data_IF_978422133577
#
_entry.id   IF_978422133577
#
_cell.length_a   1.000
_cell.length_b   1.000
_cell.length_c   1.000
_cell.angle_alpha   90.00
_cell.angle_beta   90.00
_cell.angle_gamma   90.00
#
_symmetry.space_group_name_H-M   'P 1'
#
loop_
_entity.id
_entity.type
_entity.pdbx_description
1 polymer ?
#
# COMPACT_ATOMS: atom_id res chain seq x y z
N UNK A 1 36.58 0.27 -33.44
CA UNK A 1 35.62 -0.45 -32.90
C UNK A 1 35.78 -0.17 -31.78
N UNK A 2 34.53 -0.32 -30.63
CA UNK A 2 34.23 -0.25 -29.29
C UNK A 2 35.47 -1.12 -28.36
N UNK A 3 35.48 -0.51 -27.20
CA UNK A 3 34.39 0.53 -26.26
C UNK A 3 35.13 0.23 -25.19
N UNK A 4 35.94 1.87 -24.51
CA UNK A 4 35.46 2.21 -22.91
C UNK A 4 36.20 1.35 -21.69
N UNK A 5 37.18 1.77 -21.20
CA UNK A 5 37.58 1.44 -19.62
C UNK A 5 36.68 2.37 -18.93
N UNK A 6 36.54 1.67 -17.23
CA UNK A 6 35.35 1.56 -16.41
C UNK A 6 35.91 2.64 -15.18
N UNK A 7 35.61 2.74 -14.13
CA UNK A 7 35.56 3.29 -12.97
C UNK A 7 34.45 4.66 -12.77
N UNK A 8 33.46 4.14 -11.76
CA UNK A 8 33.58 3.63 -10.49
C UNK A 8 32.87 5.35 -9.27
N UNK A 9 32.19 5.65 -9.30
CA UNK A 9 32.09 7.01 -7.79
C UNK A 9 32.60 8.13 -8.29
N UNK A 10 32.06 8.78 -8.42
CA UNK A 10 32.14 10.23 -6.93
C UNK A 10 30.57 10.87 -7.01
N UNK A 11 30.12 11.19 -5.99
CA UNK A 11 29.44 11.89 -4.96
C UNK A 11 29.38 13.20 -5.35
N UNK A 12 29.01 14.42 -5.49
CA UNK A 12 28.81 15.75 -5.34
C UNK A 12 27.02 16.27 -5.58
N UNK A 13 26.44 16.39 -4.72
CA UNK A 13 26.28 17.66 -3.86
C UNK A 13 26.08 19.14 -4.89
N UNK A 14 24.90 19.26 -4.76
CA UNK A 14 24.44 20.91 -4.41
C UNK A 14 24.77 21.78 -5.15
N UNK A 15 23.84 22.46 -5.82
CA UNK A 15 23.30 24.19 -5.87
C UNK A 15 24.36 24.86 -7.20
N UNK A 16 23.07 25.70 -7.83
CA UNK A 16 22.67 26.90 -7.66
C UNK A 16 21.92 27.24 -8.92
N UNK A 17 20.69 27.55 -8.35
CA UNK A 17 20.04 29.17 -8.61
C UNK A 17 19.69 29.27 -10.22
N UNK A 18 18.32 29.28 -10.45
CA UNK A 18 17.61 30.23 -11.40
C UNK A 18 17.88 30.46 -12.99
N UNK A 19 16.83 30.31 -13.79
CA UNK A 19 15.66 31.39 -14.36
C UNK A 19 14.83 30.61 -15.22
N UNK A 20 13.78 30.92 -15.38
CA UNK A 20 12.70 31.02 -16.49
C UNK A 20 11.51 29.80 -16.98
N UNK A 21 10.68 30.01 -16.53
CA UNK A 21 9.33 30.00 -17.54
C UNK A 21 8.76 28.82 -16.74
N UNK A 22 7.52 29.16 -16.00
CA UNK A 22 6.16 29.11 -16.09
C UNK A 22 5.48 27.61 -16.41
N UNK A 23 5.73 26.78 -15.31
CA UNK A 23 4.44 26.03 -15.15
C UNK A 23 4.42 25.72 -13.54
N UNK A 24 3.02 26.71 -13.40
CA UNK A 24 2.29 26.15 -11.80
C UNK A 24 1.54 25.14 -11.97
N UNK A 25 2.02 24.15 -12.02
CA UNK A 25 1.15 22.69 -12.06
C UNK A 25 0.78 22.48 -10.56
N UNK A 26 -0.68 23.00 -10.61
CA UNK A 26 -1.04 22.93 -9.21
C UNK A 26 -0.75 21.27 -8.58
N UNK A 27 0.12 21.65 -7.46
CA UNK A 27 0.31 19.79 -6.85
C UNK A 27 -1.16 19.54 -6.01
N UNK A 28 -1.72 18.95 -6.91
CA UNK A 28 -3.23 18.67 -6.42
C UNK A 28 -2.41 17.28 -5.01
N UNK A 29 -2.57 17.75 -4.32
CA UNK A 29 -2.53 17.18 -2.68
C UNK A 29 -3.75 16.06 -2.54
N UNK A 30 -3.60 15.32 -3.30
CA UNK A 30 -4.44 13.96 -3.44
C UNK A 30 -4.55 13.65 -1.67
N UNK A 31 -5.70 13.98 -1.39
CA UNK A 31 -5.55 13.79 0.32
C UNK A 31 -6.08 12.53 -0.04
N UNK A 32 -5.01 11.42 0.94
CA UNK A 32 -5.68 10.14 0.50
C UNK A 32 -6.64 9.73 1.59
N UNK A 33 -8.11 9.71 0.40
CA UNK A 33 -9.39 9.58 1.09
C UNK A 33 -9.00 7.71 1.79
N UNK A 34 -9.31 7.99 3.48
CA UNK A 34 -9.25 7.15 4.14
C UNK A 34 -9.62 6.24 3.81
N UNK A 35 -10.40 4.95 3.02
CA UNK A 35 -11.53 4.15 2.91
C UNK A 35 -12.02 3.72 4.13
N UNK A 36 -12.94 3.50 4.49
CA UNK A 36 -13.45 2.71 5.62
C UNK A 36 -13.93 1.86 5.11
N UNK A 37 -13.52 0.81 5.99
CA UNK A 37 -14.57 -0.79 6.05
C UNK A 37 -15.81 -0.54 6.37
N UNK A 38 -16.85 -1.08 5.25
CA UNK A 38 -17.88 -1.12 5.72
C UNK A 38 -18.64 -2.33 6.57
N UNK A 39 -20.03 -2.17 7.07
CA UNK A 39 -19.81 -3.49 8.22
C UNK A 39 -20.46 -4.63 7.66
N UNK A 40 -20.74 -5.02 6.09
CA UNK A 40 -20.53 -5.70 5.46
C UNK A 40 -19.69 -6.22 5.27
N UNK A 41 -18.23 -5.56 4.70
CA UNK A 41 -16.92 -6.11 4.65
C UNK A 41 -16.36 -6.80 6.22
N UNK A 42 -16.87 -5.66 7.33
CA UNK A 42 -16.10 -6.50 8.36
C UNK A 42 -16.91 -7.59 8.54
N UNK A 43 -17.84 -8.23 8.34
CA UNK A 43 -18.64 -9.55 9.08
C UNK A 43 -17.93 -10.42 7.83
N UNK A 44 -17.37 -10.15 6.41
CA UNK A 44 -16.70 -11.24 6.14
C UNK A 44 -15.33 -11.53 6.27
N UNK A 45 -14.61 -10.22 7.24
CA UNK A 45 -13.59 -10.46 7.71
C UNK A 45 -13.22 -10.54 8.63
N UNK A 46 -14.23 -11.01 9.99
CA UNK A 46 -14.17 -11.64 11.00
C UNK A 46 -13.48 -13.31 10.72
N UNK A 47 -13.85 -14.08 9.42
CA UNK A 47 -13.35 -14.75 9.40
C UNK A 47 -11.99 -15.54 9.26
N UNK A 48 -11.34 -13.99 9.16
CA UNK A 48 -9.66 -14.08 9.62
C UNK A 48 -8.60 -14.21 11.07
N UNK A 49 -10.07 -14.04 11.69
CA UNK A 49 -9.97 -14.13 12.95
C UNK A 49 -10.24 -15.40 13.93
N UNK A 50 -10.57 -16.46 13.15
CA UNK A 50 -11.16 -17.58 13.29
C UNK A 50 -9.66 -18.46 13.79
N UNK A 51 -8.55 -18.00 13.34
CA UNK A 51 -7.41 -19.05 14.11
C UNK A 51 -6.19 -18.10 14.37
N UNK A 52 -5.63 -18.27 15.03
CA UNK A 52 -4.92 -17.42 16.14
C UNK A 52 -3.29 -16.83 14.98
N UNK A 53 -3.42 -17.58 13.77
CA UNK A 53 -2.11 -17.18 12.80
C UNK A 53 -3.37 -16.92 11.53
N UNK A 54 -1.84 -16.02 10.60
CA UNK A 54 -2.75 -15.55 9.41
C UNK A 54 -2.52 -16.94 8.58
N UNK A 55 -3.72 -17.24 8.21
CA UNK A 55 -3.71 -18.58 6.98
C UNK A 55 -3.88 -17.39 5.97
N UNK A 56 -3.10 -18.10 4.80
CA UNK A 56 -3.09 -17.62 3.33
C UNK A 56 -4.36 -17.85 2.60
N UNK A 57 -4.76 -19.48 3.13
CA UNK A 57 -5.81 -20.09 2.39
C UNK A 57 -7.14 -19.51 2.37
N UNK A 58 -7.44 -18.84 3.98
CA UNK A 58 -8.77 -18.59 4.32
C UNK A 58 -8.24 -17.13 4.13
N UNK A 59 -7.42 -16.34 3.34
CA UNK A 59 -7.60 -14.87 3.36
C UNK A 59 -7.49 -15.01 1.88
N UNK A 60 -7.47 -15.85 1.27
CA UNK A 60 -7.84 -16.00 -0.42
C UNK A 60 -9.48 -16.20 -0.54
N UNK A 61 -10.04 -16.95 0.54
CA UNK A 61 -11.57 -17.17 0.67
C UNK A 61 -12.01 -15.62 1.15
N UNK A 62 -11.72 -15.12 1.90
CA UNK A 62 -12.44 -14.03 2.81
C UNK A 62 -12.08 -13.05 1.14
N UNK A 63 -10.87 -12.89 0.75
CA UNK A 63 -11.13 -12.11 -0.96
C UNK A 63 -12.01 -12.09 -2.09
N UNK A 64 -12.21 -13.37 -2.08
CA UNK A 64 -13.07 -14.04 -3.02
C UNK A 64 -14.45 -13.33 -2.95
N UNK A 65 -14.89 -13.54 -1.31
CA UNK A 65 -16.02 -12.96 -0.65
C UNK A 65 -16.45 -11.38 -0.78
N UNK A 66 -14.82 -10.79 -0.56
CA UNK A 66 -14.99 -9.12 -0.64
C UNK A 66 -14.98 -8.68 -2.09
N UNK A 67 -15.00 -9.21 -2.92
CA UNK A 67 -14.68 -9.20 -4.01
C UNK A 67 -16.25 -8.75 -4.79
N UNK A 68 -17.38 -9.83 -4.27
CA UNK A 68 -18.57 -9.71 -4.48
C UNK A 68 -18.79 -8.37 -3.91
N UNK A 69 -18.29 -8.00 -3.15
CA UNK A 69 -19.02 -6.82 -2.73
C UNK A 69 -18.46 -5.30 -2.93
N UNK A 70 -17.05 -5.36 -2.93
CA UNK A 70 -16.14 -4.06 -3.41
C UNK A 70 -15.09 -4.96 -3.96
N UNK A 71 -14.50 -4.73 -4.96
CA UNK A 71 -13.65 -4.87 -6.11
C UNK A 71 -12.02 -3.70 -5.10
N UNK A 72 -11.90 -3.30 -4.65
CA UNK A 72 -11.10 -2.57 -4.12
C UNK A 72 -10.21 -3.40 -2.31
N UNK A 73 -10.30 -4.46 -2.15
CA UNK A 73 -9.96 -5.37 -1.90
C UNK A 73 -8.56 -6.19 -2.32
N UNK A 74 -7.59 -6.36 -1.67
CA UNK A 74 -6.38 -6.93 -1.64
C UNK A 74 -5.86 -7.78 -0.93
N UNK A 75 -5.06 -9.10 -1.07
CA UNK A 75 -4.69 -9.46 -0.24
C UNK A 75 -3.57 -8.69 0.48
N UNK A 76 -2.85 -7.58 0.56
CA UNK A 76 -1.83 -6.44 1.36
C UNK A 76 -2.61 -5.82 1.91
N UNK A 77 -4.13 -5.42 1.64
CA UNK A 77 -5.00 -5.07 2.46
C UNK A 77 -5.61 -5.64 3.46
N UNK A 78 -5.73 -7.08 3.14
CA UNK A 78 -6.21 -8.21 3.94
C UNK A 78 -5.43 -8.24 5.20
N UNK A 79 -4.58 -8.62 5.02
CA UNK A 79 -3.04 -8.48 5.41
C UNK A 79 -2.85 -7.52 6.53
N UNK A 80 -3.06 -6.33 5.77
CA UNK A 80 -2.40 -4.88 7.07
C UNK A 80 -4.11 -4.85 7.93
N UNK A 81 -5.32 -5.31 7.79
CA UNK A 81 -6.16 -5.09 8.75
C UNK A 81 -6.07 -6.13 9.73
N UNK A 82 -5.78 -7.40 9.44
CA UNK A 82 -5.47 -8.56 10.28
C UNK A 82 -4.10 -8.44 11.48
N UNK A 83 -3.27 -7.69 10.96
CA UNK A 83 -2.09 -7.18 11.50
C UNK A 83 -2.61 -6.04 12.58
N UNK A 84 -3.20 -5.02 12.23
CA UNK A 84 -3.81 -3.66 12.83
C UNK A 84 -4.78 -4.46 14.06
N UNK A 85 -5.41 -5.38 13.25
CA UNK A 85 -6.66 -6.09 14.73
C UNK A 85 -5.76 -6.52 15.57
N UNK A 86 -4.55 -7.67 15.40
CA UNK A 86 -3.80 -8.33 16.25
C UNK A 86 -3.51 -7.33 17.47
N UNK A 87 -2.49 -6.34 16.80
CA UNK A 87 -1.93 -5.08 17.61
C UNK A 87 -2.93 -4.60 18.57
N UNK A 88 -4.22 -4.45 18.36
CA UNK A 88 -5.17 -3.76 18.77
C UNK A 88 -5.79 -4.99 20.58
N UNK A 89 -5.69 -6.10 19.92
CA UNK A 89 -6.33 -6.97 21.15
C UNK A 89 -4.72 -7.17 21.64
N UNK A 90 -3.49 -7.33 21.36
CA UNK A 90 -2.35 -7.47 21.83
C UNK A 90 -2.23 -6.21 23.32
N UNK A 91 -2.98 -5.23 23.19
CA UNK A 91 -2.78 -3.88 24.00
C UNK A 91 -4.19 -3.93 24.87
#
# INVERSE_FOLDING_TARGET
>A
MQKKHPIVESQGQQSNVLDSVNSEEPIIQHKLQRKCTTDAEKKILEGLFEFDFFSDDTAIEILRELQDISNDWNMQRIRTYWNNYKKKISK
#
